data_IF_081571243933
#
_entry.id   IF_081571243933
#
_cell.length_a   1.000
_cell.length_b   1.000
_cell.length_c   1.000
_cell.angle_alpha   90.00
_cell.angle_beta   90.00
_cell.angle_gamma   90.00
#
_symmetry.space_group_name_H-M   'P 1'
#
loop_
_entity.id
_entity.type
_entity.pdbx_description
1 polymer ?
#
# COMPACT_ATOMS: atom_id res chain seq x y z
N UNK A 1 8.25 34.31 -11.07
CA UNK A 1 8.07 33.02 -10.28
C UNK A 1 6.83 32.45 -10.97
N UNK A 2 7.72 31.35 -11.83
CA UNK A 2 6.45 30.60 -12.57
C UNK A 2 5.63 29.64 -11.74
N UNK A 3 4.60 28.94 -12.02
CA UNK A 3 3.39 29.32 -11.16
C UNK A 3 4.05 27.07 -10.86
N UNK A 4 3.58 26.63 -9.82
CA UNK A 4 3.58 25.36 -9.47
C UNK A 4 1.94 24.98 -10.65
N UNK A 5 2.26 24.58 -11.45
CA UNK A 5 1.18 23.78 -12.26
C UNK A 5 1.08 23.20 -11.26
N UNK A 6 -0.17 22.61 -10.34
CA UNK A 6 -0.63 22.06 -9.71
C UNK A 6 -0.80 20.55 -10.70
N UNK A 7 0.37 19.39 -10.36
CA UNK A 7 0.68 18.34 -10.90
C UNK A 7 -0.72 17.40 -10.46
N UNK A 8 -1.52 17.05 -10.76
CA UNK A 8 -2.74 16.44 -11.42
C UNK A 8 -1.45 14.69 -10.46
N UNK A 9 -2.56 14.75 -9.11
CA UNK A 9 -1.81 13.37 -8.77
C UNK A 9 -2.39 12.16 -10.09
N UNK A 10 -1.44 11.22 -9.71
CA UNK A 10 -2.04 9.98 -10.79
C UNK A 10 -3.11 9.13 -10.24
N UNK A 11 -4.20 8.67 -11.04
CA UNK A 11 -4.96 8.16 -9.82
C UNK A 11 -4.57 7.04 -8.97
N UNK A 12 -3.16 6.08 -9.58
CA UNK A 12 -2.63 5.39 -8.72
C UNK A 12 -2.29 6.38 -6.92
N UNK A 13 -1.69 7.18 -7.54
CA UNK A 13 -1.57 7.93 -5.85
C UNK A 13 -2.38 8.71 -5.15
N UNK A 14 -3.95 8.95 -5.91
CA UNK A 14 -5.27 9.34 -5.02
C UNK A 14 -5.62 7.91 -4.33
N UNK A 15 -5.50 6.76 -5.32
CA UNK A 15 -6.45 5.83 -4.71
C UNK A 15 -5.19 5.62 -3.21
N UNK A 16 -4.13 5.55 -3.20
CA UNK A 16 -3.16 5.19 -1.84
C UNK A 16 -3.33 6.03 -1.09
N UNK A 17 -3.29 7.21 -1.17
CA UNK A 17 -3.85 8.39 -0.25
C UNK A 17 -5.35 8.10 0.02
N UNK A 18 -6.00 7.29 0.01
CA UNK A 18 -7.51 6.90 0.48
C UNK A 18 -6.77 5.93 1.58
N UNK A 19 -5.40 5.07 1.87
CA UNK A 19 -4.98 4.00 2.89
C UNK A 19 -4.29 4.88 3.77
N UNK A 20 -3.02 5.22 2.77
CA UNK A 20 -1.53 6.03 3.50
C UNK A 20 -1.44 7.50 3.10
N UNK A 21 -0.87 8.24 4.62
CA UNK A 21 -0.36 9.09 4.44
C UNK A 21 0.65 9.36 3.04
N UNK A 22 0.78 10.81 2.54
CA UNK A 22 1.68 11.08 1.71
C UNK A 22 3.55 10.66 1.97
N UNK A 23 3.58 10.77 3.18
CA UNK A 23 5.48 10.35 3.37
C UNK A 23 5.17 8.85 3.36
N UNK A 24 3.81 7.63 3.90
CA UNK A 24 3.84 6.59 4.25
C UNK A 24 3.95 6.15 2.25
N UNK A 25 3.38 6.36 1.83
CA UNK A 25 3.19 6.85 0.11
C UNK A 25 5.01 6.57 -0.09
N UNK A 26 5.53 7.73 0.07
CA UNK A 26 6.87 7.74 -0.26
C UNK A 26 7.49 6.44 -0.14
N UNK A 27 7.58 6.03 1.73
CA UNK A 27 8.08 5.30 2.02
C UNK A 27 7.65 3.40 1.12
N UNK A 28 6.70 3.90 0.84
CA UNK A 28 6.13 2.55 0.22
C UNK A 28 7.19 1.92 -0.86
N UNK A 29 7.01 3.66 -1.80
CA UNK A 29 7.83 3.62 -3.15
C UNK A 29 9.18 3.37 -2.85
N UNK A 30 9.49 3.66 -1.78
CA UNK A 30 11.24 3.49 -1.91
C UNK A 30 11.10 1.70 -2.04
N UNK A 31 10.63 1.09 -0.57
CA UNK A 31 10.69 -0.27 0.02
C UNK A 31 10.43 -1.57 -1.59
N UNK A 32 9.22 -0.98 -2.26
CA UNK A 32 9.37 -1.29 -3.74
C UNK A 32 10.15 -1.61 -4.64
N UNK A 33 10.45 -0.32 -4.74
CA UNK A 33 11.35 0.28 -5.81
C UNK A 33 13.17 -0.65 -5.07
N UNK A 34 13.33 -0.89 -3.97
CA UNK A 34 14.73 -1.27 -3.42
C UNK A 34 14.30 -2.83 -3.14
N UNK A 35 13.17 -3.44 -3.27
CA UNK A 35 13.33 -4.72 -3.04
C UNK A 35 12.61 -5.16 -1.34
N UNK A 36 12.66 -3.97 -0.73
CA UNK A 36 12.57 -4.20 0.90
C UNK A 36 11.18 -5.13 1.31
N UNK A 37 11.17 -5.94 2.12
CA UNK A 37 10.00 -6.33 2.50
C UNK A 37 9.12 -4.86 3.23
N UNK A 38 7.72 -5.56 2.80
CA UNK A 38 6.58 -4.02 3.51
C UNK A 38 5.23 -5.12 4.35
N UNK A 39 4.68 -4.64 5.56
CA UNK A 39 4.00 -5.05 5.89
C UNK A 39 2.70 -3.78 6.77
N UNK A 40 1.61 -4.46 6.21
CA UNK A 40 0.94 -3.73 6.51
C UNK A 40 -0.18 -4.00 7.41
N UNK A 41 -0.14 -3.06 8.84
CA UNK A 41 -0.76 -3.28 9.62
C UNK A 41 -2.10 -1.95 9.91
N UNK A 42 -2.93 -2.26 11.27
CA UNK A 42 -4.26 -1.97 11.32
C UNK A 42 -5.26 -1.96 11.40
N UNK A 43 -7.10 -1.24 11.56
CA UNK A 43 -7.57 -2.26 11.91
C UNK A 43 -8.42 -2.88 10.91
N UNK A 44 -9.16 -3.24 11.18
CA UNK A 44 -9.93 -4.96 10.35
C UNK A 44 -11.08 -3.84 9.84
N UNK A 45 -10.83 -4.09 8.17
CA UNK A 45 -11.70 -3.68 7.43
C UNK A 45 -11.18 -2.15 6.80
N UNK A 46 -9.84 -1.91 6.73
CA UNK A 46 -9.22 -0.92 6.45
C UNK A 46 -8.54 -1.08 5.18
N UNK A 47 -8.60 -2.18 4.25
CA UNK A 47 -8.03 -2.25 3.22
C UNK A 47 -6.52 -2.88 2.97
N UNK A 48 -6.30 -3.48 4.39
CA UNK A 48 -4.69 -4.00 3.95
C UNK A 48 -4.61 -4.97 2.81
N UNK A 49 -5.97 -5.89 2.80
CA UNK A 49 -5.94 -7.28 1.90
C UNK A 49 -6.01 -6.25 0.39
N UNK A 50 -6.42 -5.21 0.29
CA UNK A 50 -6.35 -4.93 -1.22
C UNK A 50 -5.22 -4.04 -1.25
N UNK A 51 -4.74 -3.74 -0.71
CA UNK A 51 -3.02 -2.97 -1.00
C UNK A 51 -2.37 -4.10 -1.25
N UNK A 52 -2.30 -5.38 -0.66
CA UNK A 52 -1.67 -6.24 -0.44
C UNK A 52 -2.11 -6.86 -1.78
N UNK A 53 -3.35 -7.29 -1.93
CA UNK A 53 -3.37 -7.93 -3.38
C UNK A 53 -3.08 -7.11 -4.56
N UNK A 54 -3.14 -6.15 -4.53
CA UNK A 54 -2.48 -5.14 -5.58
C UNK A 54 -1.01 -5.27 -5.62
N UNK A 55 -0.29 -5.28 -4.67
CA UNK A 55 1.01 -4.97 -4.86
C UNK A 55 1.64 -6.78 -5.46
N UNK A 56 1.06 -7.86 -4.78
CA UNK A 56 0.74 -9.03 -4.94
C UNK A 56 0.90 -9.47 -6.93
N UNK A 57 -0.11 -8.88 -7.30
CA UNK A 57 -0.45 -8.99 -8.60
C UNK A 57 0.41 -8.23 -8.97
N UNK A 58 1.08 -7.12 -9.10
CA UNK A 58 2.04 -6.29 -9.48
C UNK A 58 3.60 -7.18 -9.25
N UNK A 59 3.75 -8.63 -8.58
CA UNK A 59 4.79 -9.02 -8.90
C UNK A 59 5.74 -8.87 -7.37
N UNK A 60 5.12 -8.02 -6.57
CA UNK A 60 6.27 -7.54 -5.56
C UNK A 60 5.78 -8.72 -4.43
N UNK A 61 6.19 -10.07 -3.94
CA UNK A 61 5.99 -11.18 -3.07
C UNK A 61 6.43 -10.79 -1.99
N UNK A 62 7.22 -9.63 -1.43
CA UNK A 62 7.72 -9.70 0.18
C UNK A 62 6.62 -8.47 0.95
N UNK A 63 5.09 -8.37 0.27
CA UNK A 63 4.22 -7.68 0.65
C UNK A 63 3.16 -8.37 1.33
N UNK A 64 3.41 -8.24 2.92
CA UNK A 64 2.49 -8.67 3.82
C UNK A 64 1.11 -7.71 4.50
N UNK A 65 0.45 -8.60 5.26
CA UNK A 65 -0.16 -7.90 6.40
C UNK A 65 -0.77 -8.45 7.24
N UNK A 66 -1.33 -7.63 8.70
CA UNK A 66 -1.72 -8.13 9.52
C UNK A 66 -2.97 -8.48 9.80
N UNK A 67 -3.69 -9.74 10.57
CA UNK A 67 -4.36 -10.69 11.01
C UNK A 67 -5.36 -11.57 9.34
N UNK A 68 -3.53 -11.97 8.91
CA UNK A 68 -3.30 -12.86 7.53
C UNK A 68 -2.87 -14.63 8.31
N UNK A 69 -3.02 -15.51 7.64
CA UNK A 69 -1.56 -16.50 8.24
C UNK A 69 -1.14 -16.68 6.71
N UNK A 70 0.17 -16.51 6.66
CA UNK A 70 1.00 -16.35 5.60
C UNK A 70 1.62 -17.84 6.13
N UNK A 71 1.69 -19.07 5.12
CA UNK A 71 2.28 -20.02 5.71
C UNK A 71 2.62 -20.81 7.49
N UNK A 72 3.19 -20.57 7.81
CA UNK A 72 3.14 -21.37 9.27
C UNK A 72 2.93 -20.14 10.23
N UNK A 73 3.83 -18.78 9.89
CA UNK A 73 3.03 -17.84 10.74
C UNK A 73 1.89 -17.23 10.79
N UNK A 74 1.54 -17.18 12.37
CA UNK A 74 -0.17 -16.77 12.59
C UNK A 74 0.07 -14.99 12.85
N UNK A 75 -0.56 -13.96 12.48
CA UNK A 75 -0.58 -12.81 12.63
C UNK A 75 -1.94 -12.26 13.08
N UNK A 76 -2.42 -12.85 14.39
CA UNK A 76 -3.62 -13.36 14.22
C UNK A 76 -4.52 -12.18 14.95
N UNK A 77 -3.93 -10.91 14.43
CA UNK A 77 -4.28 -9.42 15.69
C UNK A 77 -4.03 -8.40 14.06
N UNK A 78 -5.28 -7.65 14.30
CA UNK A 78 -5.72 -6.41 12.99
C UNK A 78 -3.91 -5.54 13.26
N UNK A 79 -3.40 -5.77 14.40
CA UNK A 79 -2.47 -4.94 14.42
C UNK A 79 -1.10 -6.12 15.22
N UNK A 80 -1.24 -6.98 14.47
CA UNK A 80 0.18 -8.22 14.42
C UNK A 80 1.29 -7.35 13.92
N UNK A 81 2.54 -7.27 14.52
CA UNK A 81 3.67 -6.79 13.76
C UNK A 81 4.54 -8.20 13.78
N UNK A 82 5.21 -8.35 12.76
CA UNK A 82 6.36 -9.10 12.02
C UNK A 82 7.46 -9.41 13.76
N UNK A 83 8.02 -10.67 14.41
CA UNK A 83 9.09 -10.56 15.04
C UNK A 83 10.25 -9.62 14.37
N UNK A 84 10.23 -8.37 14.65
CA UNK A 84 11.48 -7.65 14.56
C UNK A 84 12.95 -8.41 14.04
N UNK A 85 13.00 -9.37 15.03
CA UNK A 85 14.67 -9.98 15.34
C UNK A 85 14.64 -11.15 13.80
N UNK A 86 13.37 -11.60 12.94
CA UNK A 86 13.74 -12.30 12.34
C UNK A 86 13.16 -11.56 10.73
N UNK A 87 12.77 -10.53 11.31
CA UNK A 87 12.43 -9.98 9.55
C UNK A 87 13.26 -8.28 9.64
N UNK A 88 14.33 -7.97 10.14
CA UNK A 88 15.18 -7.09 9.61
C UNK A 88 15.11 -6.51 8.64
N UNK A 89 14.88 -4.98 8.59
CA UNK A 89 15.02 -3.95 6.87
C UNK A 89 13.12 -4.51 6.30
N UNK A 90 12.51 -4.68 7.01
CA UNK A 90 10.87 -4.82 7.06
C UNK A 90 10.35 -3.25 6.94
N UNK A 91 9.36 -2.69 6.27
CA UNK A 91 8.95 -1.25 5.91
C UNK A 91 7.41 -1.44 6.75
N UNK A 92 7.43 -1.44 7.78
CA UNK A 92 5.88 -1.24 8.52
C UNK A 92 4.78 -0.14 8.06
N UNK A 93 3.73 -0.50 7.90
CA UNK A 93 3.25 0.80 7.06
C UNK A 93 1.24 0.51 7.97
N UNK A 94 1.26 1.65 8.81
CA UNK A 94 -0.48 1.85 9.39
C UNK A 94 -1.28 2.02 8.01
N UNK A 95 -2.22 1.52 8.32
CA UNK A 95 -3.28 1.72 6.97
C UNK A 95 -4.46 2.40 8.03
N UNK A 96 -4.53 4.00 7.77
CA UNK A 96 -5.71 4.92 8.98
C UNK A 96 -6.87 4.59 8.07
N UNK A 97 -7.16 5.06 6.92
CA UNK A 97 -8.17 5.11 5.99
C UNK A 97 -9.20 6.25 6.54
N UNK A 98 -8.27 7.29 5.61
CA UNK A 98 -9.01 8.34 5.25
C UNK A 98 -9.81 8.87 4.57
N UNK A 99 -11.38 8.86 4.53
CA UNK A 99 -12.02 9.12 3.81
C UNK A 99 -12.70 10.47 3.42
N UNK A 100 -12.41 11.01 2.33
CA UNK A 100 -12.56 12.35 1.74
C UNK A 100 -13.79 11.26 0.57
N UNK A 101 -14.73 12.08 -0.06
CA UNK A 101 -15.61 11.17 -0.87
C UNK A 101 -14.82 11.26 -2.16
N UNK A 102 -14.10 11.78 -2.61
CA UNK A 102 -13.18 11.91 -3.56
C UNK A 102 -12.91 10.55 -3.45
N UNK A 103 -11.86 9.98 -2.21
CA UNK A 103 -11.41 8.68 -2.18
C UNK A 103 -11.99 7.55 -2.54
N UNK A 104 -13.87 7.78 -1.68
CA UNK A 104 -14.62 6.85 -1.85
C UNK A 104 -14.90 6.25 -3.57
N UNK A 105 -15.09 7.41 -4.41
CA UNK A 105 -15.18 6.95 -5.44
C UNK A 105 -13.95 6.46 -6.33
N UNK A 106 -12.68 7.15 -5.72
CA UNK A 106 -11.35 6.03 -6.86
C UNK A 106 -11.14 4.63 -6.19
N UNK A 107 -11.08 4.58 -4.71
CA UNK A 107 -11.89 3.15 -4.43
C UNK A 107 -12.79 2.23 -5.24
N UNK A 108 -14.27 2.52 -5.59
CA UNK A 108 -15.04 1.59 -6.28
C UNK A 108 -14.19 1.88 -7.78
N UNK A 109 -14.00 3.26 -8.34
CA UNK A 109 -13.08 2.62 -9.74
C UNK A 109 -12.00 1.75 -9.81
N UNK A 110 -11.45 1.87 -8.71
CA UNK A 110 -10.62 0.46 -8.85
C UNK A 110 -11.09 -0.76 -8.68
N UNK A 111 -12.04 -0.99 -8.00
CA UNK A 111 -12.82 -3.03 -8.33
C UNK A 111 -13.66 -2.63 -9.50
N UNK A 112 -14.09 -1.83 -10.28
CA UNK A 112 -14.19 -1.31 -11.89
C UNK A 112 -13.47 -1.38 -12.80
N UNK A 113 -12.00 -1.27 -12.59
CA UNK A 113 -10.95 -1.01 -13.43
C UNK A 113 -9.46 -1.14 -12.72
N UNK A 114 -8.87 -2.51 -12.38
CA UNK A 114 -7.91 -2.25 -11.26
C UNK A 114 -6.96 -1.52 -11.94
N UNK A 115 -5.78 -1.60 -11.54
CA UNK A 115 -4.61 -1.50 -12.01
C UNK A 115 -3.79 -2.39 -12.46
N UNK A 116 -3.18 -2.65 -13.92
CA UNK A 116 -2.56 -3.24 -14.26
C UNK A 116 -1.08 -3.12 -13.69
N UNK A 117 -0.52 -4.74 -13.88
CA UNK A 117 0.91 -4.97 -13.16
C UNK A 117 1.91 -3.66 -13.83
N UNK A 118 1.71 -3.32 -15.17
CA UNK A 118 2.62 -2.13 -15.49
C UNK A 118 2.53 -0.86 -15.28
N UNK A 119 1.17 -0.68 -14.75
CA UNK A 119 1.21 0.84 -13.83
C UNK A 119 1.54 0.94 -12.71
N UNK A 120 1.20 -0.25 -11.77
CA UNK A 120 2.07 -0.32 -10.83
C UNK A 120 3.82 -0.20 -10.73
N UNK A 121 4.25 -0.84 -12.03
CA UNK A 121 5.66 -1.13 -11.97
C UNK A 121 5.89 0.79 -12.77
N UNK A 122 5.32 1.14 -13.59
CA UNK A 122 5.61 2.33 -13.90
C UNK A 122 5.66 3.18 -12.63
N UNK A 123 4.86 3.15 -11.86
CA UNK A 123 4.49 4.17 -11.04
C UNK A 123 5.77 4.04 -9.59
N UNK A 124 6.10 2.70 -9.17
CA UNK A 124 6.86 2.59 -8.93
C UNK A 124 8.85 2.92 -9.27
N UNK A 125 9.15 2.88 -10.79
CA UNK A 125 10.53 3.37 -10.83
C UNK A 125 10.22 4.52 -11.44
N UNK A 126 8.92 5.75 -11.44
CA UNK A 126 8.88 7.02 -11.69
C UNK A 126 9.49 7.67 -10.85
#
# INVERSE_FOLDING_TARGET
MKGAKHMEKSRFKVFLSCYLTEAQIGLLKEALATGKGIHFYGPQGHGKSTLCTLFHRAGYAKVTEAGTIEGTEMWTGPYAIPDVDARKGVVLLEVCMDYTEKGRSEISAYFEKPFTKDEVIAWVLS
#
